data_IF_058074203945
#
_entry.id   IF_058074203945
#
_cell.length_a   1.000
_cell.length_b   1.000
_cell.length_c   1.000
_cell.angle_alpha   90.00
_cell.angle_beta   90.00
_cell.angle_gamma   90.00
#
_symmetry.space_group_name_H-M   'P 1'
#
loop_
_entity.id
_entity.type
_entity.pdbx_description
1 polymer ?
#
# COMPACT_ATOMS: atom_id res chain seq x y z
N UNK A 1 16.80 0.69 -2.33
CA UNK A 1 15.69 0.46 -2.07
C UNK A 1 14.46 0.93 -2.54
N UNK A 2 13.90 1.05 -3.35
CA UNK A 2 13.05 2.00 -4.24
C UNK A 2 11.95 2.18 -2.71
N UNK A 3 11.59 3.68 -2.92
CA UNK A 3 10.64 4.13 -1.93
C UNK A 3 9.24 5.06 -2.89
N UNK A 4 7.86 4.60 -1.78
CA UNK A 4 7.43 4.92 -2.62
C UNK A 4 6.28 6.27 -1.56
N UNK A 5 5.70 6.95 -1.72
CA UNK A 5 4.96 8.34 -0.87
C UNK A 5 3.58 7.91 -1.51
N UNK A 6 2.45 7.22 -0.45
CA UNK A 6 1.03 7.25 -1.11
C UNK A 6 0.07 8.26 -0.07
N UNK A 7 -0.49 9.68 -0.12
CA UNK A 7 -1.02 10.50 0.37
C UNK A 7 -2.35 10.10 -0.10
N UNK A 8 -3.28 9.67 0.72
CA UNK A 8 -4.33 9.78 0.87
C UNK A 8 -4.88 11.04 0.55
N UNK A 9 -6.60 11.64 0.32
CA UNK A 9 -6.92 12.86 0.28
C UNK A 9 -6.86 12.96 1.81
N UNK A 10 -7.24 14.24 2.34
CA UNK A 10 -7.66 14.44 3.78
C UNK A 10 -9.14 14.94 3.87
N UNK A 11 -9.57 14.47 5.19
CA UNK A 11 -10.66 14.39 5.08
C UNK A 11 -11.73 13.20 4.46
N UNK A 12 -11.01 12.30 5.03
CA UNK A 12 -11.63 10.74 4.37
C UNK A 12 -12.18 10.07 6.08
N UNK A 13 -13.59 9.99 5.67
CA UNK A 13 -13.95 8.85 6.94
C UNK A 13 -12.86 7.75 7.59
N UNK A 14 -11.76 8.53 8.42
CA UNK A 14 -10.94 7.26 9.20
C UNK A 14 -12.14 6.51 10.07
N UNK A 15 -11.54 5.12 9.99
CA UNK A 15 -11.96 4.02 10.79
C UNK A 15 -11.36 3.82 12.25
N UNK A 16 -11.96 3.86 13.19
CA UNK A 16 -10.89 3.41 14.75
C UNK A 16 -11.76 2.18 15.00
N UNK A 17 -10.89 1.50 15.81
CA UNK A 17 -11.32 0.37 16.19
C UNK A 17 -11.94 0.54 17.96
N UNK A 18 -12.15 1.79 18.32
CA UNK A 18 -12.75 2.17 20.05
C UNK A 18 -14.16 2.28 19.10
N UNK A 19 -14.75 2.68 17.88
CA UNK A 19 -16.03 3.41 17.18
C UNK A 19 -16.56 1.81 17.52
N UNK A 20 -17.74 1.67 18.55
CA UNK A 20 -18.67 0.99 17.69
C UNK A 20 -19.86 1.04 16.73
N UNK A 21 -19.15 1.07 15.77
CA UNK A 21 -20.23 1.67 14.18
C UNK A 21 -21.20 0.81 13.81
N UNK A 22 -22.45 1.21 13.06
CA UNK A 22 -23.47 -0.26 11.99
C UNK A 22 -22.45 -0.75 11.69
N UNK A 23 -22.90 -1.65 10.66
CA UNK A 23 -21.74 -2.85 10.10
C UNK A 23 -22.21 -1.65 8.55
N UNK A 24 -22.84 -1.21 8.10
CA UNK A 24 -23.44 -0.14 7.28
C UNK A 24 -22.51 0.75 6.94
N UNK A 25 -22.71 1.78 7.88
CA UNK A 25 -21.62 3.08 7.78
C UNK A 25 -19.73 2.29 7.54
N UNK A 26 -19.66 1.58 8.68
CA UNK A 26 -18.19 1.10 8.50
C UNK A 26 -17.86 -0.04 7.40
N UNK A 27 -18.60 -0.21 6.37
CA UNK A 27 -18.57 -0.67 4.86
C UNK A 27 -18.71 0.81 4.20
N UNK A 28 -19.15 1.49 4.25
CA UNK A 28 -19.09 2.68 3.00
C UNK A 28 -17.85 3.60 3.31
N UNK A 29 -17.38 3.46 4.73
CA UNK A 29 -16.08 3.64 5.00
C UNK A 29 -15.15 3.47 4.22
N UNK A 30 -15.11 1.94 5.03
CA UNK A 30 -14.09 0.72 4.09
C UNK A 30 -13.55 1.47 2.78
N UNK A 31 -14.85 0.78 1.95
CA UNK A 31 -15.22 0.90 0.66
C UNK A 31 -14.55 2.37 -0.17
N UNK A 32 -14.86 3.38 0.68
CA UNK A 32 -14.35 4.92 0.15
C UNK A 32 -13.10 5.03 0.61
N UNK A 33 -12.10 4.48 1.82
CA UNK A 33 -10.98 4.44 2.31
C UNK A 33 -10.19 3.46 0.83
N UNK A 34 -10.59 2.50 0.69
CA UNK A 34 -9.90 1.58 -0.03
C UNK A 34 -9.76 1.90 -1.85
N UNK A 35 -11.18 2.70 -1.97
CA UNK A 35 -10.94 3.30 -3.63
C UNK A 35 -10.16 4.22 -3.68
N UNK A 36 -10.25 5.24 -2.51
CA UNK A 36 -9.33 7.05 -2.91
C UNK A 36 -7.53 6.25 -2.43
N UNK A 37 -7.45 5.16 -1.70
CA UNK A 37 -5.94 4.69 -2.46
C UNK A 37 -5.42 4.19 -3.06
N UNK A 38 -6.51 3.13 -3.74
CA UNK A 38 -6.09 2.54 -4.77
C UNK A 38 -6.25 4.05 -5.82
N UNK A 39 -6.56 4.80 -5.68
CA UNK A 39 -6.34 6.36 -6.92
C UNK A 39 -5.36 6.58 -6.30
N UNK A 40 -4.63 7.00 -5.20
CA UNK A 40 -3.64 7.45 -4.47
C UNK A 40 -2.37 6.39 -5.14
N UNK A 41 -1.99 5.47 -5.04
CA UNK A 41 -0.80 4.34 -5.51
C UNK A 41 -0.60 4.47 -6.84
N UNK A 42 -1.70 4.81 -8.17
CA UNK A 42 -1.97 4.71 -9.17
C UNK A 42 -1.00 6.00 -9.50
N UNK A 43 -1.62 7.16 -9.02
CA UNK A 43 -0.94 8.46 -9.24
C UNK A 43 0.32 8.81 -8.74
N UNK A 44 0.63 7.51 -7.63
CA UNK A 44 1.79 7.82 -7.21
C UNK A 44 3.21 6.75 -7.88
N UNK A 45 2.07 6.37 -9.22
CA UNK A 45 2.84 5.06 -10.46
C UNK A 45 3.74 3.96 -9.44
N UNK A 46 3.21 3.19 -8.27
CA UNK A 46 3.86 2.62 -7.62
C UNK A 46 3.92 1.27 -8.52
N UNK A 47 5.01 0.77 -8.90
CA UNK A 47 4.97 -0.37 -10.01
C UNK A 47 4.32 -1.95 -9.33
N UNK A 48 4.18 -3.06 -9.44
CA UNK A 48 4.28 -4.24 -9.47
C UNK A 48 5.26 -4.79 -8.83
N UNK A 49 5.06 -5.05 -7.55
CA UNK A 49 6.72 -5.42 -6.47
C UNK A 49 6.34 -6.72 -6.10
N UNK A 50 5.34 -7.55 -6.25
CA UNK A 50 5.39 -8.75 -5.43
C UNK A 50 5.27 -8.95 -4.24
N UNK A 51 6.51 -7.95 -3.44
CA UNK A 51 6.41 -7.98 -2.42
C UNK A 51 6.56 -6.38 -1.55
N UNK A 52 5.96 -6.19 -0.56
CA UNK A 52 6.13 -5.25 -0.26
C UNK A 52 6.41 -4.57 1.44
N UNK A 53 7.52 -3.98 1.84
CA UNK A 53 7.30 -3.41 3.00
C UNK A 53 6.31 -2.23 3.80
N UNK A 54 5.36 -1.86 4.58
CA UNK A 54 4.75 -0.54 4.32
C UNK A 54 4.85 0.51 6.35
N UNK A 55 5.05 1.17 5.74
CA UNK A 55 4.71 2.04 7.14
C UNK A 55 3.64 2.84 6.81
N UNK A 56 2.68 3.17 7.82
CA UNK A 56 1.78 3.88 7.98
C UNK A 56 1.99 5.69 9.11
N UNK A 57 1.31 6.42 8.25
CA UNK A 57 1.14 7.31 9.47
C UNK A 57 0.03 8.26 9.47
N UNK A 58 -0.35 8.44 10.33
CA UNK A 58 -1.42 8.82 10.91
C UNK A 58 -1.38 10.02 11.21
N UNK A 59 -2.25 11.25 10.15
CA UNK A 59 -2.21 12.49 10.50
C UNK A 59 -3.35 12.98 11.57
N UNK A 60 -3.55 12.90 12.82
CA UNK A 60 -4.99 13.26 13.60
C UNK A 60 -5.62 14.73 12.63
N UNK A 61 -6.79 14.66 13.16
CA UNK A 61 -8.14 15.93 12.70
C UNK A 61 -7.70 16.87 13.60
N UNK A 62 -7.59 16.47 15.22
CA UNK A 62 -7.50 17.02 16.23
C UNK A 62 -6.69 16.86 17.15
N UNK A 63 -6.40 18.06 17.74
CA UNK A 63 -4.56 17.94 18.89
C UNK A 63 -5.30 17.14 20.59
N UNK A 64 -5.59 15.26 19.73
CA UNK A 64 -6.00 14.81 21.17
C UNK A 64 -5.02 13.76 21.37
N UNK A 65 -4.17 13.21 22.19
CA UNK A 65 -3.54 12.09 22.55
C UNK A 65 -4.59 10.95 22.04
N UNK A 66 -3.91 10.10 20.93
CA UNK A 66 -4.56 8.93 20.38
C UNK A 66 -3.91 8.02 20.25
N UNK A 67 -3.88 6.86 19.59
CA UNK A 67 -2.96 5.45 19.56
C UNK A 67 -3.20 5.02 18.43
N UNK A 68 -2.04 5.18 17.50
CA UNK A 68 -1.71 5.11 16.36
C UNK A 68 -2.64 3.51 15.84
N UNK A 69 -2.55 2.51 16.15
CA UNK A 69 -2.91 0.97 16.21
C UNK A 69 -4.51 1.04 16.38
N UNK A 70 -5.24 2.45 17.27
CA UNK A 70 -6.45 2.00 16.90
C UNK A 70 -7.36 2.21 15.49
N UNK A 71 -5.96 3.01 14.67
CA UNK A 71 -6.58 3.57 12.93
C UNK A 71 -6.01 1.81 12.28
N UNK A 72 -6.06 1.17 13.29
CA UNK A 72 -6.11 -0.17 11.97
C UNK A 72 -6.79 -0.39 10.77
N UNK A 73 -7.91 -0.51 11.36
CA UNK A 73 -9.47 -0.59 9.78
C UNK A 73 -9.03 0.23 9.28
N UNK A 74 -8.65 1.65 9.05
CA UNK A 74 -8.21 2.11 8.18
C UNK A 74 -7.03 2.03 7.50
N UNK A 75 -6.37 1.58 8.44
CA UNK A 75 -4.75 1.31 7.43
C UNK A 75 -5.22 -0.06 6.35
N UNK A 76 -5.83 -0.85 6.87
CA UNK A 76 -5.75 -2.31 6.15
C UNK A 76 -6.82 -1.69 5.05
N UNK A 77 -8.23 -0.63 5.45
CA UNK A 77 -8.23 -0.45 3.86
C UNK A 77 -7.58 0.28 3.06
N UNK A 78 -6.70 0.90 3.60
CA UNK A 78 -6.05 1.96 2.87
C UNK A 78 -4.70 1.03 1.97
N UNK A 79 -4.60 -0.09 2.90
CA UNK A 79 -3.28 -0.94 2.16
C UNK A 79 -3.80 -2.32 0.99
N UNK A 80 -4.89 -2.96 1.59
CA UNK A 80 -5.88 -3.29 0.39
C UNK A 80 -6.30 -3.12 -0.93
N UNK A 81 -6.15 -1.26 -0.77
CA UNK A 81 -6.79 -0.51 -1.99
C UNK A 81 -5.50 0.14 -2.69
N UNK A 82 -4.48 0.47 -1.81
CA UNK A 82 -3.30 0.95 -2.66
C UNK A 82 -2.45 -0.12 -3.01
N UNK A 83 -2.43 -1.44 -2.18
CA UNK A 83 -1.50 -2.54 -2.65
C UNK A 83 -2.32 -3.62 -3.44
N UNK A 84 -3.53 -3.76 -3.27
CA UNK A 84 -4.05 -5.44 -4.13
C UNK A 84 -4.55 -4.78 -5.04
N UNK A 85 -5.34 -3.54 -5.06
CA UNK A 85 -6.97 -3.22 -6.26
C UNK A 85 -5.77 -2.34 -6.96
N UNK A 86 -5.14 -1.59 -6.77
CA UNK A 86 -4.38 -1.14 -7.50
C UNK A 86 -2.87 -1.72 -8.49
N UNK A 87 -2.89 -3.19 -7.98
CA UNK A 87 -2.07 -3.87 -8.53
C UNK A 87 -0.44 -4.01 -7.99
N UNK A 88 0.13 -3.53 -6.97
CA UNK A 88 1.17 -3.27 -6.60
C UNK A 88 1.74 -4.95 -6.29
N UNK A 89 1.11 -5.47 -5.45
CA UNK A 89 1.23 -7.12 -4.87
C UNK A 89 -0.18 -8.02 -5.18
N UNK A 90 0.27 -9.19 -5.08
CA UNK A 90 -1.19 -9.99 -5.59
C UNK A 90 -2.02 -10.43 -4.65
N UNK A 91 -1.64 -9.97 -3.34
CA UNK A 91 -2.24 -10.36 -2.07
C UNK A 91 -2.07 -9.36 -0.82
N UNK A 92 -2.69 -9.45 -0.24
CA UNK A 92 -2.25 -8.55 1.48
C UNK A 92 -1.63 -9.52 2.47
N UNK A 93 -1.29 -10.82 2.01
CA UNK A 93 -0.82 -11.62 3.56
C UNK A 93 0.35 -11.68 3.83
N UNK A 94 1.11 -12.71 4.40
CA UNK A 94 2.03 -12.54 5.18
C UNK A 94 3.27 -13.10 4.40
N UNK A 95 2.49 -13.44 3.02
CA UNK A 95 4.17 -13.77 1.90
C UNK A 95 3.84 -12.49 1.52
N UNK A 96 3.43 -11.49 1.32
CA UNK A 96 3.26 -10.70 -0.07
C UNK A 96 4.14 -9.45 0.84
N UNK A 97 3.05 -9.07 2.12
CA UNK A 97 2.88 -7.74 2.73
C UNK A 97 3.45 -7.54 4.14
N UNK A 98 4.45 -6.98 4.44
CA UNK A 98 4.95 -7.03 5.79
C UNK A 98 4.65 -5.54 6.08
N UNK A 99 4.04 -5.29 7.34
CA UNK A 99 3.11 -4.33 7.84
C UNK A 99 1.76 -4.01 7.69
N UNK A 100 0.72 -2.77 8.45
CA UNK A 100 1.61 -1.71 7.91
C UNK A 100 1.91 -1.14 9.62
N UNK A 101 3.28 -0.60 9.39
CA UNK A 101 3.71 -0.26 10.77
C UNK A 101 3.43 1.22 11.24
N UNK A 102 2.59 1.44 11.96
CA UNK A 102 1.28 2.57 12.23
C UNK A 102 2.08 3.43 13.51
N UNK A 103 2.56 4.69 12.80
CA UNK A 103 2.89 6.04 13.32
C UNK A 103 2.17 6.67 13.73
N UNK A 104 2.23 7.77 15.04
CA UNK A 104 1.66 8.97 14.59
C UNK A 104 2.37 9.80 14.35
N UNK A 105 1.48 11.22 12.78
CA UNK A 105 2.41 11.72 12.35
C UNK A 105 1.85 13.37 12.92
N UNK A 106 1.77 14.62 12.41
CA UNK A 106 1.61 15.59 12.80
C UNK A 106 -0.01 15.91 12.27
N UNK A 107 -0.79 17.00 13.05
CA UNK A 107 -2.07 17.39 12.04
C UNK A 107 -2.59 17.29 11.44
N UNK A 108 -3.48 17.40 10.37
CA UNK A 108 -3.63 17.73 9.31
C UNK A 108 -5.07 17.95 9.22
N UNK A 109 -5.89 19.21 9.14
CA UNK A 109 -6.88 19.47 9.49
C UNK A 109 -8.43 18.48 8.51
N UNK A 110 -8.55 17.92 8.84
CA UNK A 110 -9.65 16.91 8.47
C UNK A 110 -9.12 15.56 8.70
N UNK A 111 -7.72 15.34 9.14
CA UNK A 111 -7.34 13.78 9.44
C UNK A 111 -6.91 13.54 8.03
N UNK A 112 -5.37 12.98 7.84
CA UNK A 112 -5.45 12.19 6.80
C UNK A 112 -4.55 10.73 6.69
N UNK A 113 -4.14 9.56 6.08
CA UNK A 113 -3.41 8.97 5.97
C UNK A 113 -2.27 8.36 5.28
N UNK A 114 -1.00 8.58 5.21
CA UNK A 114 -0.26 8.57 4.32
C UNK A 114 0.79 7.24 4.57
N UNK A 115 0.47 6.38 3.67
CA UNK A 115 1.59 5.27 3.52
C UNK A 115 3.19 4.94 3.26
N UNK A 116 4.24 4.94 3.16
CA UNK A 116 5.25 4.39 2.73
C UNK A 116 5.42 3.32 2.52
N UNK A 117 5.43 2.96 1.17
CA UNK A 117 5.52 1.24 0.39
C UNK A 117 7.24 1.01 -0.01
N UNK A 118 7.73 0.66 0.73
CA UNK A 118 9.07 -0.09 0.20
C UNK A 118 8.77 -1.41 -0.69
N UNK A 119 10.06 -1.21 -1.20
CA UNK A 119 10.11 -2.79 -2.15
C UNK A 119 11.24 -3.27 -1.03
N UNK A 120 10.58 -4.64 -0.47
CA UNK A 120 11.08 -6.02 -0.15
C UNK A 120 12.41 -6.74 -0.33
N UNK A 121 12.21 -6.58 -2.10
CA UNK A 121 13.35 -7.77 -2.59
C UNK A 121 14.27 -6.83 -3.13
N UNK A 122 15.38 -6.91 -2.52
CA UNK A 122 16.80 -7.00 -3.88
C UNK A 122 16.41 -7.46 -5.16
N UNK A 123 16.85 -7.12 -6.10
CA UNK A 123 17.43 -7.55 -6.98
C UNK A 123 18.19 -8.41 -7.20
N UNK A 124 18.14 -9.90 -7.23
CA UNK A 124 19.22 -10.92 -7.05
C UNK A 124 20.63 -10.14 -8.16
N UNK A 125 20.40 -9.49 -9.29
CA UNK A 125 21.42 -8.91 -9.96
C UNK A 125 22.38 -7.90 -8.96
N UNK A 126 21.84 -7.41 -8.26
CA UNK A 126 22.41 -6.31 -7.16
C UNK A 126 22.26 -4.59 -7.87
N UNK A 127 21.63 -4.71 -8.56
CA UNK A 127 21.17 -3.51 -9.05
C UNK A 127 19.49 -2.67 -8.59
N UNK A 128 19.42 -1.56 -8.51
CA UNK A 128 17.77 -1.08 -8.35
C UNK A 128 17.04 -2.05 -9.02
N UNK A 129 15.86 -2.74 -8.38
CA UNK A 129 14.92 -3.06 -8.66
C UNK A 129 14.16 -2.37 -9.69
N UNK A 130 13.58 -1.10 -9.68
CA UNK A 130 12.85 -0.29 -10.54
C UNK A 130 14.16 -0.62 -11.84
N UNK A 131 15.27 -0.72 -11.64
CA UNK A 131 16.06 0.18 -13.25
C UNK A 131 15.66 -1.46 -14.20
N UNK A 132 15.02 -2.24 -13.81
CA UNK A 132 15.17 -3.40 -15.04
C UNK A 132 13.74 -3.70 -15.14
N UNK A 133 12.73 -3.07 -14.29
CA UNK A 133 11.11 -2.84 -14.31
C UNK A 133 10.60 -1.98 -15.81
N UNK A 134 9.86 -2.72 -16.51
CA UNK A 134 9.52 -1.85 -17.74
C UNK A 134 8.24 -1.70 -17.33
N UNK A 135 7.80 -0.65 -18.32
CA UNK A 135 6.54 0.21 -18.02
C UNK A 135 5.10 -0.59 -17.61
N UNK A 136 5.59 -1.84 -18.20
CA UNK A 136 4.68 -3.38 -17.70
C UNK A 136 4.67 -4.43 -16.25
N UNK A 137 5.67 -3.16 -15.60
CA UNK A 137 5.57 -3.65 -14.75
C UNK A 137 7.10 -5.31 -14.26
N UNK A 138 7.36 -5.48 -15.66
CA UNK A 138 8.37 -6.90 -16.05
C UNK A 138 9.84 -6.59 -15.65
N UNK A 139 10.21 -7.27 -15.21
CA UNK A 139 11.63 -7.40 -15.51
C UNK A 139 12.39 -7.82 -17.07
N UNK A 140 12.56 -6.94 -17.49
CA UNK A 140 12.61 -6.63 -18.60
C UNK A 140 15.11 -7.40 -19.02
N UNK A 141 15.23 -7.64 -18.23
CA UNK A 141 16.89 -7.81 -17.65
C UNK A 141 16.36 -9.72 -18.32
N UNK A 142 17.15 -10.44 -19.57
CA UNK A 142 17.18 -11.73 -19.91
C UNK A 142 18.04 -12.45 -18.45
N UNK A 143 17.11 -13.52 -18.33
CA UNK A 143 17.91 -14.59 -17.22
C UNK A 143 18.29 -13.71 -15.81
N UNK A 144 17.75 -12.98 -15.56
CA UNK A 144 17.89 -12.58 -14.00
C UNK A 144 17.26 -12.99 -13.05
N UNK A 145 16.68 -14.02 -13.19
CA UNK A 145 16.39 -15.32 -11.91
C UNK A 145 15.50 -14.44 -10.87
N UNK A 146 14.98 -13.17 -10.96
CA UNK A 146 14.46 -12.17 -9.88
C UNK A 146 12.41 -12.75 -10.22
N UNK A 147 12.13 -12.33 -8.77
CA UNK A 147 10.58 -12.50 -9.29
C UNK A 147 10.03 -11.68 -9.88
N UNK A 148 10.24 -10.27 -10.70
CA UNK A 148 9.82 -10.20 -11.45
C UNK A 148 9.93 -10.58 -12.99
N UNK A 149 10.84 -11.73 -12.99
CA UNK A 149 10.58 -12.17 -14.17
C UNK A 149 9.88 -13.41 -14.21
N UNK A 150 8.64 -13.75 -14.90
CA UNK A 150 8.37 -14.75 -15.51
C UNK A 150 8.56 -15.47 -16.53
N UNK A 151 9.13 -16.72 -16.84
CA UNK A 151 9.52 -17.53 -17.79
C UNK A 151 8.58 -17.34 -18.35
N UNK A 152 8.35 -17.64 -19.96
CA UNK A 152 7.14 -17.57 -20.99
C UNK A 152 6.72 -18.75 -20.69
N UNK A 153 5.13 -18.43 -20.38
CA UNK A 153 4.41 -19.87 -19.96
C UNK A 153 4.56 -20.55 -21.46
N UNK A 154 5.18 -21.29 -21.24
CA UNK A 154 5.49 -22.47 -22.40
C UNK A 154 3.57 -23.20 -22.59
N UNK A 155 3.46 -22.92 -23.68
CA UNK A 155 2.22 -22.57 -24.60
C UNK A 155 0.96 -23.58 -23.99
N UNK A 156 -0.04 -23.00 -23.73
CA UNK A 156 -1.01 -24.11 -24.02
C UNK A 156 -1.15 -23.99 -25.32
N UNK A 157 -1.40 -25.80 -25.14
CA UNK A 157 -1.53 -26.35 -26.73
C UNK A 157 -2.63 -27.24 -25.94
#
# INVERSE_FOLDING_TARGET
>A
MSVWEIELPAGLPLLNSNQRLHHHPRARATRRLRHEAMIASLAARVPYLGEAFVLGYVHPAANRRFDSANFYPSFKAAVDGALVDAGVVPDDDHLHVSGPHMYPAHKIPGGQLRLIVMASRRCRCGHDETEHIGEDGRCVRPGCGCLYHRPAVAGAV
#
